data_IF_209681459693
#
_entry.id   IF_209681459693
#
_cell.length_a   1.000
_cell.length_b   1.000
_cell.length_c   1.000
_cell.angle_alpha   90.00
_cell.angle_beta   90.00
_cell.angle_gamma   90.00
#
_symmetry.space_group_name_H-M   'P 1'
#
loop_
_entity.id
_entity.type
_entity.pdbx_description
1 polymer ?
#
# COMPACT_ATOMS: atom_id res chain seq x y z
N UNK A 1 18.45 24.73 -2.02
CA UNK A 1 18.73 25.96 -1.91
C UNK A 1 18.37 26.77 -0.58
N UNK A 2 16.92 26.80 -0.02
CA UNK A 2 16.16 27.56 1.08
C UNK A 2 17.27 27.21 2.22
N UNK A 3 17.50 26.21 2.40
CA UNK A 3 19.17 25.28 3.64
C UNK A 3 20.23 26.12 3.48
N UNK A 4 20.52 26.61 2.26
CA UNK A 4 21.90 26.99 1.55
C UNK A 4 21.59 28.47 2.06
N UNK A 5 20.74 29.44 1.71
CA UNK A 5 20.44 30.63 2.16
C UNK A 5 20.31 30.90 3.48
N UNK A 6 19.47 30.03 4.45
CA UNK A 6 19.39 30.01 5.56
C UNK A 6 20.53 30.00 6.56
N UNK A 7 21.22 29.70 6.12
CA UNK A 7 22.18 28.67 6.74
C UNK A 7 23.91 28.95 6.26
N UNK A 8 24.30 30.08 5.92
CA UNK A 8 25.37 30.31 4.48
C UNK A 8 26.52 29.85 5.51
N UNK A 9 27.50 29.27 4.52
CA UNK A 9 28.80 28.59 5.19
C UNK A 9 29.98 29.88 4.66
N UNK A 10 31.15 29.53 5.82
CA UNK A 10 32.32 30.89 5.39
C UNK A 10 33.76 29.93 4.83
N UNK A 11 33.43 28.65 4.81
CA UNK A 11 34.18 27.67 4.84
C UNK A 11 34.62 28.03 2.80
N UNK A 12 35.46 28.34 2.40
CA UNK A 12 35.76 28.84 1.11
C UNK A 12 36.02 27.63 0.32
N UNK A 13 36.76 26.73 0.71
CA UNK A 13 36.83 25.24 -0.33
C UNK A 13 35.11 24.33 -0.43
N UNK A 14 34.58 24.81 0.68
CA UNK A 14 33.14 24.14 0.59
C UNK A 14 32.29 24.61 -0.47
N UNK A 15 32.29 26.19 -0.66
CA UNK A 15 32.16 27.27 -1.77
C UNK A 15 32.73 26.45 -2.93
N UNK A 16 33.79 27.40 -3.03
CA UNK A 16 34.20 26.55 -4.46
C UNK A 16 33.94 25.11 -4.89
N UNK A 17 34.17 24.38 -3.93
CA UNK A 17 33.77 22.69 -4.86
C UNK A 17 32.45 22.66 -4.91
N UNK A 18 31.28 23.69 -4.33
CA UNK A 18 29.72 23.58 -4.78
C UNK A 18 29.95 24.14 -5.92
N UNK A 19 30.51 25.74 -6.19
CA UNK A 19 30.29 26.09 -7.44
C UNK A 19 31.00 25.30 -8.77
N UNK A 20 32.02 24.70 -8.63
CA UNK A 20 32.53 23.60 -9.53
C UNK A 20 32.06 22.20 -9.75
N UNK A 21 31.14 21.89 -8.66
CA UNK A 21 29.87 21.24 -8.81
C UNK A 21 28.83 21.46 -9.95
N UNK A 22 28.12 22.73 -9.32
CA UNK A 22 27.05 23.28 -10.58
C UNK A 22 27.74 23.59 -11.99
N UNK A 23 28.71 23.74 -11.99
CA UNK A 23 29.59 24.31 -13.34
C UNK A 23 29.46 22.97 -13.98
N UNK A 24 30.03 21.83 -13.55
CA UNK A 24 30.12 20.41 -13.88
C UNK A 24 29.05 20.10 -14.60
N UNK A 25 27.69 20.40 -14.04
CA UNK A 25 26.32 19.94 -14.23
C UNK A 25 25.69 20.64 -15.10
N UNK A 26 26.08 22.16 -14.63
CA UNK A 26 25.13 22.70 -16.07
C UNK A 26 24.77 22.12 -17.46
N UNK A 27 25.33 21.71 -18.13
CA UNK A 27 24.93 21.15 -19.16
C UNK A 27 24.35 20.02 -19.10
N UNK A 28 24.25 19.46 -18.47
CA UNK A 28 23.44 18.29 -18.06
C UNK A 28 22.02 18.24 -17.34
N UNK A 29 21.55 19.42 -17.08
CA UNK A 29 20.52 19.56 -16.51
C UNK A 29 19.50 19.21 -17.08
N UNK A 30 19.15 19.20 -18.27
CA UNK A 30 17.88 18.45 -18.67
C UNK A 30 17.84 16.69 -18.71
N UNK A 31 18.83 16.52 -18.66
CA UNK A 31 18.68 14.87 -18.23
C UNK A 31 18.95 14.60 -17.19
N UNK A 32 19.09 14.95 -16.14
CA UNK A 32 19.45 14.81 -14.31
C UNK A 32 18.26 15.28 -13.88
N UNK A 33 17.65 16.44 -14.28
CA UNK A 33 16.58 16.79 -13.48
C UNK A 33 15.11 15.84 -13.70
N UNK A 34 14.66 15.27 -14.22
CA UNK A 34 13.77 14.43 -14.66
C UNK A 34 14.27 13.15 -13.55
N UNK A 35 15.10 12.53 -13.65
CA UNK A 35 15.42 11.45 -12.54
C UNK A 35 15.66 11.84 -11.08
N UNK A 36 16.42 12.88 -10.75
CA UNK A 36 16.04 13.54 -9.67
C UNK A 36 14.77 13.84 -8.69
N UNK A 37 13.83 14.25 -9.69
CA UNK A 37 12.54 14.64 -9.57
C UNK A 37 11.84 13.21 -9.01
N UNK A 38 12.06 11.94 -9.72
CA UNK A 38 11.63 10.46 -9.37
C UNK A 38 11.89 10.00 -7.75
N UNK A 39 12.82 10.21 -7.93
CA UNK A 39 13.64 10.31 -6.46
C UNK A 39 12.58 10.70 -5.27
N UNK A 40 12.47 12.43 -5.32
CA UNK A 40 11.47 12.57 -4.34
C UNK A 40 11.99 12.74 -2.90
N UNK A 41 11.38 13.08 -1.97
CA UNK A 41 11.87 13.76 -0.57
C UNK A 41 12.17 12.60 -0.14
N UNK A 42 13.22 11.76 0.11
CA UNK A 42 13.67 10.93 0.74
C UNK A 42 13.66 11.11 2.64
N UNK A 43 14.37 12.17 2.53
CA UNK A 43 14.68 12.77 3.62
C UNK A 43 13.38 12.50 4.93
N UNK A 44 12.34 12.92 4.64
CA UNK A 44 11.00 13.26 4.97
C UNK A 44 10.42 11.56 5.04
N UNK A 45 10.79 10.72 3.96
CA UNK A 45 10.38 9.38 4.14
C UNK A 45 11.06 8.97 5.37
N UNK A 46 12.52 8.87 5.39
CA UNK A 46 13.10 8.36 6.16
C UNK A 46 12.87 8.87 7.65
N UNK A 47 12.75 10.16 7.73
CA UNK A 47 12.31 10.59 9.09
C UNK A 47 10.60 10.01 9.62
N UNK A 48 9.88 9.63 8.86
CA UNK A 48 9.08 8.93 9.10
C UNK A 48 9.14 7.26 10.03
N UNK A 49 9.83 6.89 9.25
CA UNK A 49 10.27 5.65 9.33
C UNK A 49 10.84 5.33 10.55
N UNK A 50 11.54 6.39 11.29
CA UNK A 50 12.48 6.46 12.50
C UNK A 50 11.41 7.17 13.50
N UNK A 51 10.66 7.36 12.93
CA UNK A 51 9.00 7.69 13.91
C UNK A 51 7.96 6.85 13.79
N UNK A 52 8.46 5.58 13.01
CA UNK A 52 7.57 4.86 13.06
C UNK A 52 5.98 5.25 12.27
N UNK A 53 6.14 6.32 11.29
CA UNK A 53 4.66 6.82 11.05
C UNK A 53 5.07 6.81 9.31
N UNK A 54 5.86 6.01 8.72
CA UNK A 54 5.72 5.34 7.58
C UNK A 54 4.39 4.82 6.95
N UNK A 55 3.85 5.47 6.48
CA UNK A 55 2.55 4.74 5.33
C UNK A 55 2.81 3.62 4.11
N UNK A 56 2.27 2.63 3.69
CA UNK A 56 2.54 1.79 2.67
C UNK A 56 2.89 2.42 1.36
N UNK A 57 2.78 3.69 1.03
CA UNK A 57 3.08 4.62 -0.13
C UNK A 57 4.44 5.42 0.17
N UNK A 58 5.03 5.70 1.22
CA UNK A 58 6.01 6.13 1.18
C UNK A 58 7.03 5.33 0.94
N UNK A 59 6.56 3.79 1.35
CA UNK A 59 7.26 2.70 0.80
C UNK A 59 7.59 2.25 -0.43
N UNK A 60 6.61 2.52 -1.59
CA UNK A 60 6.28 2.19 -2.40
C UNK A 60 7.27 3.62 -3.36
N UNK A 61 7.22 5.10 -2.89
CA UNK A 61 8.08 5.64 -3.16
C UNK A 61 9.64 5.56 -2.72
N UNK A 62 9.88 4.93 -1.54
CA UNK A 62 11.52 4.91 -1.49
C UNK A 62 11.69 3.29 -2.21
N UNK A 63 11.22 2.37 -2.85
CA UNK A 63 11.17 1.74 -3.97
C UNK A 63 11.97 2.45 -4.86
N UNK A 64 10.63 3.06 -5.44
CA UNK A 64 10.61 3.97 -6.69
C UNK A 64 12.10 5.06 -6.83
N UNK A 65 12.39 5.42 -6.18
CA UNK A 65 13.65 6.31 -5.44
C UNK A 65 14.70 5.59 -5.72
N UNK A 66 14.87 4.44 -5.34
CA UNK A 66 16.19 3.30 -5.23
C UNK A 66 16.22 2.51 -6.83
N UNK A 67 15.17 2.65 -7.28
CA UNK A 67 15.06 2.10 -8.94
C UNK A 67 15.64 2.74 -9.45
N UNK A 68 15.80 4.79 -9.62
CA UNK A 68 16.38 5.76 -10.19
C UNK A 68 17.68 5.47 -9.63
N UNK A 69 18.62 5.45 -8.69
CA UNK A 69 19.78 5.15 -8.46
C UNK A 69 21.04 5.03 -9.40
N UNK A 70 20.67 3.58 -10.07
CA UNK A 70 21.34 3.09 -11.15
C UNK A 70 22.26 4.18 -12.18
N UNK A 71 20.62 4.69 -12.81
CA UNK A 71 20.64 5.57 -14.03
C UNK A 71 21.68 6.65 -13.23
N UNK A 72 20.84 7.48 -12.40
CA UNK A 72 21.49 8.81 -11.59
C UNK A 72 22.96 8.14 -11.70
N UNK A 73 23.60 7.10 -11.22
CA UNK A 73 25.24 7.19 -11.24
C UNK A 73 25.96 6.91 -12.64
N UNK A 74 24.96 6.06 -13.34
CA UNK A 74 25.26 6.05 -15.16
C UNK A 74 25.78 7.39 -15.25
N UNK A 75 24.23 8.59 -15.40
CA UNK A 75 24.65 9.73 -16.17
C UNK A 75 25.78 10.92 -15.20
N UNK A 76 26.38 10.29 -14.09
CA UNK A 76 27.53 10.77 -13.59
C UNK A 76 28.72 10.48 -13.61
N UNK A 77 28.90 9.56 -14.80
CA UNK A 77 30.16 8.40 -14.54
C UNK A 77 31.28 8.77 -15.34
N UNK A 78 30.77 9.77 -16.47
CA UNK A 78 31.45 10.50 -17.48
C UNK A 78 31.80 11.94 -17.33
N UNK A 79 31.19 12.34 -15.83
CA UNK A 79 31.73 14.26 -15.25
C UNK A 79 32.62 14.36 -15.08
N UNK A 80 33.54 14.57 -15.88
CA UNK A 80 35.42 14.88 -15.64
C UNK A 80 35.22 16.29 -14.20
N UNK A 81 34.84 15.91 -13.02
CA UNK A 81 34.94 16.55 -12.28
C UNK A 81 34.95 16.09 -10.38
N UNK A 82 35.66 15.71 -9.96
CA UNK A 82 36.44 15.23 -8.58
C UNK A 82 35.45 15.37 -7.21
N UNK A 83 34.24 16.50 -7.25
CA UNK A 83 33.47 16.64 -6.17
C UNK A 83 32.22 15.63 -6.63
N UNK A 84 32.07 15.99 -7.99
CA UNK A 84 30.82 14.70 -8.48
C UNK A 84 30.98 13.28 -8.58
N UNK A 85 32.23 13.19 -9.01
CA UNK A 85 33.05 11.69 -8.91
C UNK A 85 32.88 11.63 -7.15
N UNK A 86 33.04 12.12 -6.19
CA UNK A 86 32.79 11.91 -4.54
C UNK A 86 31.64 11.28 -4.30
N UNK A 87 30.34 12.26 -4.91
CA UNK A 87 28.94 12.48 -4.51
C UNK A 87 28.45 11.19 -5.33
N UNK A 88 29.15 10.78 -6.87
CA UNK A 88 28.49 9.06 -7.04
C UNK A 88 29.15 8.21 -6.49
N UNK A 89 30.60 8.35 -5.67
CA UNK A 89 31.12 6.86 -5.15
C UNK A 89 29.76 7.12 -3.45
N UNK A 90 29.48 8.19 -2.87
CA UNK A 90 28.59 8.10 -1.74
C UNK A 90 27.64 7.97 -2.02
N UNK A 91 27.11 7.65 -3.17
CA UNK A 91 25.49 7.15 -3.52
C UNK A 91 25.51 5.43 -3.70
N UNK A 92 24.88 5.02 -2.74
CA UNK A 92 24.84 3.42 -2.45
C UNK A 92 23.57 3.16 -3.65
N UNK A 93 23.29 1.68 -3.82
CA UNK A 93 22.46 1.60 -5.17
C UNK A 93 21.74 0.43 -4.14
N UNK A 94 21.93 0.43 -3.49
CA UNK A 94 20.84 -0.66 -1.72
C UNK A 94 19.90 -1.37 -2.53
N UNK A 95 20.30 -2.16 -3.30
CA UNK A 95 20.34 -3.68 -3.98
C UNK A 95 18.85 -4.48 -3.26
N UNK A 96 19.46 -4.50 -1.65
CA UNK A 96 19.25 -5.44 -1.43
C UNK A 96 17.76 -4.38 -0.85
N UNK A 97 17.69 -3.72 -0.48
CA UNK A 97 16.12 -2.98 -0.08
C UNK A 97 15.41 -2.38 -0.81
N UNK A 98 15.73 -2.65 -2.13
CA UNK A 98 15.30 -1.98 -3.45
C UNK A 98 14.66 -3.65 -3.95
N UNK A 99 15.58 -4.95 -3.46
CA UNK A 99 14.38 -5.55 -3.78
C UNK A 99 13.38 -6.30 -2.72
N UNK A 100 13.66 -6.12 -1.70
CA UNK A 100 12.95 -6.90 -0.29
C UNK A 100 11.72 -5.36 -0.97
N UNK A 101 11.92 -4.29 -1.09
CA UNK A 101 10.55 -3.57 -1.52
C UNK A 101 9.64 -4.11 -2.46
N UNK A 102 10.64 -4.11 -3.36
CA UNK A 102 9.68 -4.77 -4.84
C UNK A 102 9.10 -6.13 -4.96
N UNK A 103 9.62 -6.59 -3.92
CA UNK A 103 8.74 -8.20 -3.26
C UNK A 103 7.61 -8.40 -2.44
N UNK A 104 8.20 -7.54 -1.72
CA UNK A 104 7.01 -7.01 -0.50
C UNK A 104 5.57 -5.98 -0.73
N UNK A 105 6.03 -5.09 -1.55
CA UNK A 105 5.08 -4.12 -1.25
C UNK A 105 4.66 -4.29 -2.88
N UNK A 106 3.25 -3.83 -3.44
CA UNK A 106 2.37 -3.89 -4.63
C UNK A 106 2.90 -2.57 -4.67
N UNK A 107 2.72 -2.48 -6.13
CA UNK A 107 3.00 -1.09 -7.12
C UNK A 107 2.02 -0.03 -6.18
N UNK A 108 0.83 0.37 -6.20
CA UNK A 108 0.18 0.78 -5.74
C UNK A 108 -0.81 0.99 -4.21
N UNK A 109 0.06 0.50 -3.12
CA UNK A 109 -0.61 0.49 -2.01
C UNK A 109 -1.86 1.61 -1.14
N UNK A 110 -2.66 1.42 -0.98
CA UNK A 110 -3.53 2.00 -0.24
C UNK A 110 -2.87 3.30 0.97
N UNK A 111 -3.64 4.20 1.15
CA UNK A 111 -3.14 5.40 2.00
C UNK A 111 -2.29 4.80 3.40
N UNK A 112 -3.53 3.99 3.76
CA UNK A 112 -3.52 3.53 5.10
C UNK A 112 -3.08 2.11 5.37
N UNK A 113 -2.62 1.66 6.45
CA UNK A 113 -2.57 0.23 6.47
C UNK A 113 -3.46 -0.47 7.01
N UNK A 114 -4.95 -0.07 7.56
CA UNK A 114 -5.87 -0.69 7.91
C UNK A 114 -6.83 -1.22 6.68
N UNK A 115 -6.80 -0.53 5.72
CA UNK A 115 -7.09 -0.54 4.13
C UNK A 115 -7.14 -2.14 3.47
N UNK A 116 -6.10 -2.88 4.15
CA UNK A 116 -5.25 -4.04 3.22
C UNK A 116 -4.57 -4.06 2.55
N UNK A 117 -4.35 -5.25 1.68
CA UNK A 117 -3.20 -5.25 0.18
C UNK A 117 -2.31 -4.47 0.21
N UNK A 118 -1.65 -4.07 1.26
CA UNK A 118 0.01 -3.74 1.19
C UNK A 118 1.05 -4.82 0.42
N UNK A 119 0.88 -5.89 1.26
CA UNK A 119 2.09 -7.16 1.11
C UNK A 119 1.75 -7.49 -0.18
N UNK A 120 2.77 -7.65 -1.01
CA UNK A 120 2.20 -8.32 -2.59
C UNK A 120 2.23 -9.47 -2.49
N UNK A 121 1.26 -10.38 -3.40
CA UNK A 121 1.07 -11.95 -3.45
C UNK A 121 2.50 -12.74 -3.67
N UNK A 122 2.49 -14.02 -2.80
CA UNK A 122 3.82 -14.86 -2.66
C UNK A 122 4.51 -13.87 -2.11
N UNK A 123 4.41 -13.03 -1.48
CA UNK A 123 6.01 -12.36 0.03
C UNK A 123 5.80 -13.45 0.99
N UNK A 124 4.35 -13.59 1.55
CA UNK A 124 4.21 -13.96 2.88
C UNK A 124 3.22 -15.60 2.48
N UNK A 125 3.51 -17.05 2.73
CA UNK A 125 2.52 -18.12 2.07
C UNK A 125 1.60 -18.09 3.41
N UNK A 126 2.08 -17.50 4.15
CA UNK A 126 0.84 -17.82 5.22
C UNK A 126 -0.31 -16.73 5.24
N UNK A 127 0.46 -15.60 4.97
CA UNK A 127 -0.63 -14.48 4.41
C UNK A 127 -1.56 -14.84 3.26
N UNK A 128 -1.16 -15.44 2.35
CA UNK A 128 -1.92 -15.63 1.01
C UNK A 128 -2.90 -16.87 1.04
N UNK A 129 -2.24 -17.97 2.27
CA UNK A 129 -3.15 -19.00 2.48
C UNK A 129 -4.27 -18.27 3.28
N UNK A 130 -4.14 -16.98 4.28
CA UNK A 130 -5.21 -16.51 4.91
C UNK A 130 -5.68 -15.97 4.05
N UNK A 131 -5.71 -15.20 3.01
CA UNK A 131 -5.91 -14.40 2.03
C UNK A 131 -7.16 -15.53 1.40
N UNK A 132 -6.95 -16.22 0.94
CA UNK A 132 -7.76 -17.23 0.15
C UNK A 132 -8.54 -18.17 1.29
N UNK A 133 -8.36 -18.37 2.27
CA UNK A 133 -9.53 -18.98 2.83
C UNK A 133 -10.52 -17.22 3.57
N UNK A 134 -10.43 -16.26 3.53
CA UNK A 134 -10.90 -15.33 3.33
C UNK A 134 -11.66 -15.20 2.46
N UNK A 135 -11.32 -14.83 0.92
CA UNK A 135 -11.37 -14.32 -0.37
C UNK A 135 -12.94 -16.14 -0.43
N UNK A 136 -12.39 -17.45 -0.20
CA UNK A 136 -13.79 -18.29 -0.63
C UNK A 136 -14.74 -18.42 0.65
N UNK A 137 -14.42 -17.43 1.65
CA UNK A 137 -15.36 -17.58 2.71
C UNK A 137 -16.56 -16.73 1.68
N UNK A 138 -15.99 -15.72 1.27
CA UNK A 138 -16.68 -14.67 0.96
C UNK A 138 -17.46 -15.12 -0.14
N UNK A 139 -16.70 -15.91 -1.19
CA UNK A 139 -17.46 -16.41 -2.22
C UNK A 139 -18.92 -17.38 -2.14
N UNK A 140 -18.03 -17.77 -0.86
CA UNK A 140 -19.34 -19.22 -0.26
C UNK A 140 -20.62 -18.44 -0.25
N UNK A 141 -20.24 -16.99 1.19
CA UNK A 141 -22.03 -16.13 1.33
C UNK A 141 -22.54 -15.53 -0.03
N UNK A 142 -21.69 -15.17 -0.74
CA UNK A 142 -22.10 -14.76 -1.83
C UNK A 142 -22.88 -15.25 -2.67
N UNK A 143 -22.67 -16.96 -3.16
CA UNK A 143 -23.03 -17.65 -3.47
C UNK A 143 -24.89 -18.31 -2.70
N UNK A 144 -24.01 -18.44 -1.42
CA UNK A 144 -25.53 -18.50 -1.03
C UNK A 144 -26.42 -17.46 -0.49
N UNK A 145 -26.18 -16.09 -0.86
CA UNK A 145 -27.45 -14.93 -0.92
C UNK A 145 -28.13 -15.23 -2.35
N UNK A 146 -27.27 -15.52 -3.34
CA UNK A 146 -27.60 -15.54 -4.22
C UNK A 146 -29.08 -16.97 -4.43
N UNK A 147 -28.50 -17.79 -4.02
CA UNK A 147 -29.40 -19.24 -3.80
C UNK A 147 -30.25 -18.66 -2.99
N UNK A 148 -30.25 -18.37 -1.76
CA UNK A 148 -31.52 -18.27 -0.80
C UNK A 148 -32.16 -16.83 -1.41
N UNK A 149 -31.73 -16.03 -2.03
CA UNK A 149 -32.81 -14.97 -2.92
C UNK A 149 -33.45 -15.89 -3.85
N UNK A 150 -32.78 -16.69 -4.81
CA UNK A 150 -33.68 -17.15 -5.96
C UNK A 150 -34.72 -18.29 -5.36
N UNK A 151 -33.98 -19.24 -4.49
CA UNK A 151 -35.27 -20.11 -4.16
C UNK A 151 -36.23 -19.63 -2.74
N UNK A 152 -36.28 -18.30 -2.40
CA UNK A 152 -37.39 -17.79 -1.78
C UNK A 152 -38.18 -16.67 -2.21
N UNK A 153 -37.77 -16.48 -3.43
CA UNK A 153 -37.92 -15.32 -4.30
C UNK A 153 -37.95 -13.58 -3.61
N UNK A 154 -37.20 -13.52 -2.59
CA UNK A 154 -36.98 -12.43 -1.52
C UNK A 154 -35.77 -11.55 -2.42
N UNK A 155 -35.76 -10.55 -3.30
CA UNK A 155 -34.64 -9.76 -4.07
C UNK A 155 -33.91 -8.97 -2.68
N UNK A 156 -34.67 -8.43 -1.63
CA UNK A 156 -34.04 -8.02 -0.44
C UNK A 156 -33.22 -9.33 0.73
N UNK A 157 -33.28 -9.81 0.41
CA UNK A 157 -32.79 -11.14 1.40
C UNK A 157 -31.01 -10.46 0.97
N UNK A 158 -30.59 -10.23 2.32
CA UNK A 158 -28.77 -10.50 2.89
C UNK A 158 -28.49 -11.25 3.52
N UNK A 159 -26.86 -11.69 3.27
CA UNK A 159 -26.19 -12.38 3.65
C UNK A 159 -25.35 -11.53 4.70
N UNK A 160 -24.87 -11.40 6.08
CA UNK A 160 -24.04 -10.22 6.55
C UNK A 160 -23.27 -11.03 7.72
N UNK A 161 -22.71 -9.72 8.47
CA UNK A 161 -21.67 -10.33 9.55
C UNK A 161 -22.10 -9.63 10.63
N UNK A 162 -22.23 -10.28 12.10
CA UNK A 162 -22.16 -9.31 12.71
C UNK A 162 -21.30 -9.74 13.90
N UNK A 163 -20.11 -9.06 14.83
CA UNK A 163 -19.52 -9.24 15.68
C UNK A 163 -19.99 -10.54 16.87
N UNK A 164 -21.35 -9.90 17.14
CA UNK A 164 -22.09 -10.25 18.46
C UNK A 164 -22.48 -11.88 18.00
N UNK A 165 -23.02 -12.01 17.18
CA UNK A 165 -23.89 -13.05 16.39
C UNK A 165 -23.71 -13.88 15.56
N UNK A 166 -22.31 -13.48 14.73
CA UNK A 166 -21.61 -14.22 13.84
C UNK A 166 -22.57 -14.21 12.50
N UNK A 167 -22.34 -14.83 11.54
CA UNK A 167 -22.90 -14.91 10.09
C UNK A 167 -24.58 -14.69 10.30
N UNK A 168 -25.24 -14.20 9.24
CA UNK A 168 -27.29 -14.32 9.69
C UNK A 168 -27.61 -14.18 7.93
N UNK A 169 -28.83 -14.46 8.14
CA UNK A 169 -29.10 -13.86 7.26
C UNK A 169 -30.32 -12.96 7.17
N UNK A 170 -30.61 -11.79 6.68
CA UNK A 170 -31.62 -10.99 7.35
C UNK A 170 -32.60 -10.44 5.82
N UNK A 171 -33.77 -10.78 6.41
CA UNK A 171 -34.94 -10.93 5.65
C UNK A 171 -35.82 -9.34 6.31
N UNK A 172 -36.66 -8.54 4.78
CA UNK A 172 -37.34 -7.51 5.82
C UNK A 172 -38.36 -7.69 6.31
N UNK A 173 -38.88 -7.02 7.30
CA UNK A 173 -39.53 -7.47 8.28
C UNK A 173 -41.51 -7.88 7.52
N UNK A 174 -41.62 -6.93 6.59
CA UNK A 174 -43.00 -7.41 5.98
C UNK A 174 -43.03 -8.48 4.77
N UNK A 175 -41.74 -9.34 4.71
CA UNK A 175 -40.92 -10.36 4.10
C UNK A 175 -41.04 -11.82 4.93
N UNK A 176 -40.82 -11.25 6.20
CA UNK A 176 -40.11 -12.55 7.25
C UNK A 176 -41.28 -13.47 7.06
N UNK A 177 -42.42 -13.38 7.03
CA UNK A 177 -43.76 -14.92 7.30
C UNK A 177 -43.11 -15.67 6.06
N UNK A 178 -42.28 -15.32 5.05
CA UNK A 178 -41.28 -16.13 3.82
C UNK A 178 -40.67 -17.19 4.68
N UNK A 179 -39.71 -16.83 5.69
CA UNK A 179 -38.95 -17.51 6.54
C UNK A 179 -39.00 -18.74 6.28
N UNK A 180 -38.16 -19.59 5.76
CA UNK A 180 -38.42 -21.16 6.19
C UNK A 180 -38.14 -21.48 7.86
N UNK A 181 -38.87 -22.47 7.88
CA UNK A 181 -39.03 -23.12 9.70
C UNK A 181 -37.73 -23.37 9.63
N UNK A 182 -36.78 -23.70 9.31
CA UNK A 182 -35.40 -24.45 9.33
C UNK A 182 -34.77 -23.13 9.99
N UNK A 183 -35.27 -21.69 9.15
CA UNK A 183 -34.31 -20.63 9.73
C UNK A 183 -34.57 -20.05 11.28
N UNK A 184 -33.57 -20.37 11.94
CA UNK A 184 -33.41 -19.78 13.04
C UNK A 184 -33.49 -18.30 13.54
N UNK A 185 -34.67 -17.44 14.21
CA UNK A 185 -34.71 -15.91 14.41
C UNK A 185 -33.54 -16.15 15.57
N UNK A 186 -32.54 -14.79 15.36
CA UNK A 186 -31.61 -14.74 16.38
C UNK A 186 -32.08 -13.01 16.81
N UNK A 187 -32.26 -11.68 15.87
CA UNK A 187 -32.87 -10.75 15.74
C UNK A 187 -33.71 -10.14 15.31
N UNK A 188 -34.31 -9.39 15.86
CA UNK A 188 -35.72 -8.64 15.68
C UNK A 188 -35.25 -6.81 15.21
N UNK A 189 -34.74 -6.72 14.10
CA UNK A 189 -34.57 -4.86 13.91
C UNK A 189 -35.91 -4.13 13.56
N UNK A 190 -35.71 -2.90 13.47
CA UNK A 190 -37.06 -2.15 13.26
C UNK A 190 -37.64 -2.49 12.04
N UNK A 191 -36.74 -2.79 10.71
CA UNK A 191 -37.31 -3.28 9.23
C UNK A 191 -36.95 -4.47 8.84
N UNK A 192 -36.48 -5.38 9.72
CA UNK A 192 -35.53 -6.32 9.21
C UNK A 192 -35.96 -7.65 10.62
N UNK A 193 -35.41 -9.10 9.98
CA UNK A 193 -35.40 -9.53 10.89
C UNK A 193 -34.14 -10.33 10.85
N UNK A 194 -33.21 -11.25 11.44
CA UNK A 194 -31.97 -11.41 11.34
C UNK A 194 -32.26 -12.99 11.56
N UNK A 195 -31.68 -14.17 10.83
CA UNK A 195 -31.99 -15.67 10.96
C UNK A 195 -30.68 -16.28 11.01
N UNK A 196 -30.21 -17.36 11.24
CA UNK A 196 -29.24 -18.32 10.86
C UNK A 196 -29.48 -19.75 10.83
N UNK A 197 -28.70 -20.01 9.91
CA UNK A 197 -28.85 -21.41 9.38
C UNK A 197 -27.84 -22.65 9.65
N UNK A 198 -27.83 -23.95 9.65
CA UNK A 198 -26.68 -24.85 10.02
C UNK A 198 -25.99 -24.46 9.60
N UNK A 199 -26.00 -24.35 7.86
CA UNK A 199 -24.92 -24.14 7.35
C UNK A 199 -23.84 -23.20 7.85
N UNK A 200 -24.21 -21.42 8.33
CA UNK A 200 -24.07 -20.60 8.59
C UNK A 200 -23.01 -20.23 10.18
N UNK A 201 -22.89 -22.06 11.02
CA UNK A 201 -22.69 -22.24 11.82
C UNK A 201 -21.23 -22.23 11.66
N UNK A 202 -21.04 -23.48 10.85
CA UNK A 202 -19.33 -24.11 10.53
C UNK A 202 -18.43 -22.76 10.08
N UNK A 203 -18.67 -21.53 9.64
CA UNK A 203 -18.17 -20.12 9.15
C UNK A 203 -18.11 -19.26 10.68
#
# INVERSE_FOLDING_TARGET
LKRWLHMPIRNTETLLCRQQTIAALQDRYTELQPVLRQVGDLERILARLALRTARPRDLARMRHAFQQLPELRAQLSDVDSAPVQKLRETMGEFTELRELLERAIIDAPPVLVRDGGVIAPGYNEELDEWRALADGATDYLDKLEIRERERLGLDTLKVGYNAVHGYYIQISRGQSHLAPIHYVRRQTLKNAERYIIPELKEY
#
